data_IF_093062834718
#
_entry.id   IF_093062834718
#
_cell.length_a   1.000
_cell.length_b   1.000
_cell.length_c   1.000
_cell.angle_alpha   90.00
_cell.angle_beta   90.00
_cell.angle_gamma   90.00
#
_symmetry.space_group_name_H-M   'P 1'
#
loop_
_entity.id
_entity.type
_entity.pdbx_description
1 polymer ?
#
# COMPACT_ATOMS: atom_id res chain seq x y z
N UNK A 1 42.17 -40.79 -8.73
CA UNK A 1 41.11 -40.37 -7.55
C UNK A 1 40.85 -39.22 -7.82
N UNK A 2 41.64 -38.06 -7.70
CA UNK A 2 41.02 -36.81 -7.55
C UNK A 2 40.15 -35.89 -7.96
N UNK A 3 39.44 -35.99 -8.83
CA UNK A 3 38.47 -35.27 -9.51
C UNK A 3 37.21 -35.12 -8.50
N UNK A 4 36.56 -36.16 -8.35
CA UNK A 4 35.42 -36.08 -7.15
C UNK A 4 35.34 -35.33 -5.86
N UNK A 5 35.99 -34.84 -5.86
CA UNK A 5 36.21 -33.66 -4.33
C UNK A 5 36.15 -32.37 -5.23
N UNK A 6 36.34 -31.98 -5.80
CA UNK A 6 35.82 -30.93 -6.31
C UNK A 6 34.78 -30.43 -6.84
N UNK A 7 34.27 -31.29 -7.78
CA UNK A 7 32.56 -31.23 -7.83
C UNK A 7 31.71 -31.13 -6.88
N UNK A 8 32.07 -31.79 -5.55
CA UNK A 8 31.45 -31.92 -4.61
C UNK A 8 31.57 -30.46 -3.58
N UNK A 9 32.72 -29.59 -3.97
CA UNK A 9 33.03 -28.94 -3.47
C UNK A 9 32.64 -27.44 -3.90
N UNK A 10 32.62 -27.59 -4.87
CA UNK A 10 31.66 -26.55 -6.27
C UNK A 10 29.99 -26.31 -5.93
N UNK A 11 29.08 -28.07 -5.75
CA UNK A 11 28.01 -27.95 -5.39
C UNK A 11 27.62 -27.99 -3.93
N UNK A 12 28.38 -27.96 -2.80
CA UNK A 12 28.48 -27.51 -1.52
C UNK A 12 28.39 -25.84 -1.55
N UNK A 13 29.11 -25.34 -2.59
CA UNK A 13 29.28 -23.98 -2.48
C UNK A 13 27.74 -22.91 -2.65
N UNK A 14 27.96 -23.77 -4.37
CA UNK A 14 26.39 -23.33 -4.86
C UNK A 14 25.21 -23.78 -3.67
N UNK A 15 25.15 -24.45 -3.26
CA UNK A 15 23.51 -25.23 -2.01
C UNK A 15 23.99 -23.91 -1.19
N UNK A 16 25.19 -23.43 -0.57
CA UNK A 16 25.16 -22.40 0.84
C UNK A 16 24.65 -21.44 -0.16
N UNK A 17 25.07 -20.89 -1.72
CA UNK A 17 24.55 -19.93 -1.87
C UNK A 17 22.94 -19.75 -2.67
N UNK A 18 22.79 -20.82 -2.60
CA UNK A 18 21.09 -20.69 -3.10
C UNK A 18 20.43 -20.82 -1.39
N UNK A 19 20.86 -20.71 -0.45
CA UNK A 19 20.37 -20.86 1.06
C UNK A 19 20.29 -19.49 1.49
N UNK A 20 21.55 -18.41 1.02
CA UNK A 20 21.60 -17.10 1.70
C UNK A 20 20.82 -16.34 0.96
N UNK A 21 20.41 -16.60 -0.55
CA UNK A 21 19.02 -16.04 -1.12
C UNK A 21 17.95 -15.94 -0.67
N UNK A 22 17.47 -16.58 0.62
CA UNK A 22 16.26 -16.59 0.95
C UNK A 22 15.95 -15.62 2.24
N UNK A 23 17.15 -14.36 2.60
CA UNK A 23 17.05 -13.44 3.66
C UNK A 23 17.27 -11.99 2.99
N UNK A 24 16.82 -11.90 2.11
CA UNK A 24 16.25 -10.34 1.53
C UNK A 24 15.27 -9.87 1.86
N UNK A 25 15.02 -9.50 3.27
CA UNK A 25 13.77 -8.44 3.66
C UNK A 25 13.76 -7.77 2.50
N UNK A 26 12.87 -7.62 1.28
CA UNK A 26 12.46 -6.55 0.65
C UNK A 26 12.32 -5.44 1.26
N UNK A 27 12.24 -4.20 1.96
CA UNK A 27 12.21 -3.26 2.44
C UNK A 27 11.30 -2.50 1.39
N UNK A 28 10.25 -2.83 0.70
CA UNK A 28 9.22 -1.98 0.23
C UNK A 28 9.23 -0.77 0.40
N UNK A 29 9.07 0.36 -0.10
CA UNK A 29 8.27 1.66 0.37
C UNK A 29 6.64 1.79 -0.18
N UNK A 30 6.61 0.19 -0.28
CA UNK A 30 4.62 0.68 -0.34
C UNK A 30 3.95 -0.26 0.51
N UNK A 31 4.82 -0.14 1.79
CA UNK A 31 3.67 -0.15 2.99
C UNK A 31 3.17 1.08 3.71
N UNK A 32 2.35 0.49 4.43
CA UNK A 32 1.94 1.75 5.59
C UNK A 32 2.04 1.26 6.67
N UNK A 33 1.68 2.25 7.54
CA UNK A 33 1.75 2.35 9.21
C UNK A 33 0.76 2.53 9.86
N UNK A 34 0.46 2.15 11.05
CA UNK A 34 -0.19 2.58 12.34
C UNK A 34 0.09 2.93 13.21
N UNK A 35 0.04 4.06 13.64
CA UNK A 35 0.62 5.20 15.02
C UNK A 35 -0.28 5.32 16.10
N UNK A 36 -0.36 5.48 16.55
CA UNK A 36 -0.92 6.18 18.11
C UNK A 36 -0.78 6.58 19.38
N UNK A 37 -1.09 6.57 20.69
CA UNK A 37 -0.90 7.30 21.49
C UNK A 37 -1.90 6.33 22.52
N UNK A 38 -1.61 5.28 23.90
CA UNK A 38 -2.69 4.94 24.68
C UNK A 38 -2.37 5.30 25.75
N UNK A 39 -3.36 5.60 26.19
CA UNK A 39 -4.17 6.66 27.36
C UNK A 39 -5.30 6.19 28.53
N UNK A 40 -5.24 6.45 29.43
CA UNK A 40 -6.32 5.69 30.34
C UNK A 40 -7.75 6.61 30.49
N UNK A 41 -8.73 6.68 30.99
CA UNK A 41 -9.57 7.32 31.34
C UNK A 41 -10.04 8.48 31.30
N UNK A 42 -8.67 8.85 32.40
CA UNK A 42 -8.38 10.52 33.12
C UNK A 42 -7.62 11.46 32.29
N UNK A 43 -6.87 10.50 30.88
CA UNK A 43 -6.04 10.92 30.03
C UNK A 43 -4.77 11.03 30.22
N UNK A 44 -4.00 10.15 31.58
CA UNK A 44 -2.86 10.41 31.68
C UNK A 44 -2.12 8.98 30.73
N UNK A 45 -1.10 8.96 30.65
CA UNK A 45 -0.24 8.11 29.63
C UNK A 45 -0.34 6.35 30.41
N UNK A 46 0.06 5.32 29.58
CA UNK A 46 0.03 3.98 29.61
C UNK A 46 0.87 3.81 28.90
N UNK A 47 1.81 3.63 29.93
CA UNK A 47 3.18 3.65 29.06
C UNK A 47 3.10 1.67 28.96
N UNK A 48 4.49 0.80 28.30
CA UNK A 48 4.29 -0.44 28.43
C UNK A 48 3.14 -1.48 27.62
N UNK A 49 1.94 -0.80 27.28
CA UNK A 49 1.02 -1.32 26.42
C UNK A 49 1.47 -2.18 26.09
N UNK A 50 1.05 -3.19 24.81
CA UNK A 50 0.98 -4.17 24.32
C UNK A 50 -0.04 -3.92 23.47
N UNK A 51 0.23 -3.71 22.06
CA UNK A 51 -0.09 -3.10 20.85
C UNK A 51 0.15 -4.47 19.79
N UNK A 52 -0.90 -5.17 19.23
CA UNK A 52 -1.04 -6.50 18.24
C UNK A 52 -1.97 -5.84 17.80
N UNK A 53 -1.10 -6.04 16.45
CA UNK A 53 -1.81 -5.37 14.56
C UNK A 53 -2.02 -6.67 14.54
N UNK A 54 -3.38 -7.04 13.62
CA UNK A 54 -3.50 -8.17 12.90
C UNK A 54 -4.20 -8.30 11.71
N UNK A 55 -3.63 -8.06 9.64
CA UNK A 55 -4.34 -8.02 9.25
C UNK A 55 -5.26 -8.83 8.74
N UNK A 56 -6.57 -8.42 8.75
CA UNK A 56 -7.81 -9.44 8.38
C UNK A 56 -7.89 -10.71 7.37
N UNK A 57 -7.24 -9.79 6.44
CA UNK A 57 -7.24 -10.54 4.94
C UNK A 57 -6.55 -11.83 5.40
N UNK A 58 -5.34 -11.66 5.64
CA UNK A 58 -4.42 -12.71 5.82
C UNK A 58 -3.99 -13.42 7.08
N UNK A 59 -4.75 -12.86 8.19
CA UNK A 59 -4.25 -13.50 9.68
C UNK A 59 -2.86 -13.03 10.10
N UNK A 60 -2.24 -12.21 9.65
CA UNK A 60 -0.68 -12.07 9.96
C UNK A 60 -0.74 -11.06 11.12
N UNK A 61 0.34 -11.22 11.90
CA UNK A 61 -0.07 -10.11 13.11
C UNK A 61 1.71 -9.92 13.29
N UNK A 62 1.49 -8.92 14.05
CA UNK A 62 2.40 -7.62 14.22
C UNK A 62 2.26 -7.69 15.75
N UNK A 63 3.74 -7.73 16.50
CA UNK A 63 3.05 -6.88 17.97
C UNK A 63 4.07 -6.27 18.16
N UNK A 64 4.01 -5.58 19.00
CA UNK A 64 4.93 -3.69 19.82
C UNK A 64 4.81 -3.49 20.89
N UNK A 65 5.49 -2.68 21.39
CA UNK A 65 5.08 -2.62 22.88
C UNK A 65 5.14 -0.79 22.51
N UNK A 66 4.17 -0.10 23.60
CA UNK A 66 3.90 1.06 23.87
C UNK A 66 5.23 1.79 24.54
N UNK A 67 5.91 2.80 23.77
CA UNK A 67 7.33 3.39 24.85
C UNK A 67 6.77 3.95 25.66
N UNK A 68 7.65 4.93 26.86
CA UNK A 68 7.30 5.17 27.70
C UNK A 68 6.65 6.58 27.63
N UNK A 69 6.14 7.07 26.43
CA UNK A 69 5.11 8.12 26.76
C UNK A 69 3.73 7.65 26.13
N UNK A 70 3.48 6.15 26.22
CA UNK A 70 2.29 5.87 25.96
C UNK A 70 2.48 5.52 24.19
N UNK A 71 3.40 6.14 23.50
CA UNK A 71 2.90 6.56 21.78
C UNK A 71 3.79 4.53 21.27
N UNK A 72 2.96 4.62 20.44
CA UNK A 72 3.09 3.15 19.29
C UNK A 72 3.53 3.52 17.96
N UNK A 73 4.48 2.50 17.68
CA UNK A 73 4.55 2.69 16.28
C UNK A 73 4.16 1.23 15.47
N UNK A 74 3.69 0.93 14.25
CA UNK A 74 4.10 -0.03 13.73
C UNK A 74 4.19 0.23 12.21
N UNK A 75 5.13 0.13 11.34
CA UNK A 75 5.50 0.25 9.99
C UNK A 75 5.85 -1.07 9.59
N UNK A 76 5.74 -0.61 8.12
CA UNK A 76 6.15 -2.22 7.56
C UNK A 76 4.95 -2.69 6.97
N UNK A 77 3.36 -2.48 7.57
CA UNK A 77 2.35 -3.21 7.09
C UNK A 77 1.75 -2.81 5.90
N UNK A 78 1.90 -4.47 5.04
CA UNK A 78 0.73 -3.95 3.92
C UNK A 78 -0.66 -3.15 3.50
N UNK A 79 -1.03 -2.59 2.58
CA UNK A 79 -1.95 -2.06 2.25
C UNK A 79 -3.23 -3.23 2.78
N UNK A 80 -4.14 -2.82 3.27
CA UNK A 80 -4.94 -3.46 4.23
C UNK A 80 -6.08 -3.19 5.45
N UNK A 81 -6.93 -3.91 5.54
CA UNK A 81 -7.90 -3.78 6.59
C UNK A 81 -7.20 -4.48 7.78
N UNK A 82 -7.13 -4.05 8.71
CA UNK A 82 -6.61 -4.41 10.08
C UNK A 82 -7.36 -4.36 11.27
N UNK A 83 -6.96 -5.17 12.68
CA UNK A 83 -8.00 -5.02 13.68
C UNK A 83 -6.58 -4.85 14.62
N UNK A 84 -6.68 -3.90 15.62
CA UNK A 84 -5.69 -3.29 16.93
C UNK A 84 -6.37 -4.09 18.31
N UNK A 85 -5.47 -4.59 18.53
CA UNK A 85 -6.16 -5.24 20.19
C UNK A 85 -4.81 -4.66 21.09
N UNK A 86 -5.07 -3.87 21.99
CA UNK A 86 -4.22 -3.28 22.66
C UNK A 86 -4.35 -4.00 24.42
N UNK A 87 -3.08 -3.77 24.85
CA UNK A 87 -3.58 -4.29 26.30
C UNK A 87 -2.46 -3.92 27.32
N UNK A 88 -2.80 -3.54 28.66
CA UNK A 88 -1.90 -3.28 29.57
C UNK A 88 -2.40 -3.83 31.01
N UNK A 89 -1.63 -3.81 31.61
CA UNK A 89 -1.75 -4.64 33.21
C UNK A 89 -2.55 -3.47 33.97
N UNK A 90 -3.70 -3.90 34.67
CA UNK A 90 -5.12 -2.84 35.56
C UNK A 90 -6.12 -2.66 34.76
N UNK A 91 -5.88 -2.65 33.16
CA UNK A 91 -6.56 -2.07 32.57
C UNK A 91 -7.70 -3.43 31.26
N UNK A 92 -8.78 -3.09 30.94
CA UNK A 92 -9.36 -4.31 30.28
C UNK A 92 -9.03 -3.71 28.91
N UNK A 93 -8.36 -4.72 27.98
CA UNK A 93 -7.95 -5.05 26.72
C UNK A 93 -9.08 -4.48 25.42
N UNK A 94 -8.39 -3.40 24.84
CA UNK A 94 -9.27 -2.71 23.65
C UNK A 94 -9.14 -3.47 22.92
N UNK A 95 -10.09 -3.23 21.86
CA UNK A 95 -9.87 -4.05 20.44
C UNK A 95 -10.85 -2.69 18.78
N UNK A 96 -9.98 -1.94 18.26
CA UNK A 96 -9.84 -1.68 16.87
C UNK A 96 -10.30 -2.41 16.17
N UNK A 97 -11.74 -2.29 14.93
CA UNK A 97 -11.76 -2.81 14.34
C UNK A 97 -11.44 -1.90 12.79
N UNK A 98 -11.49 -2.80 11.68
CA UNK A 98 -11.67 -1.92 10.30
C UNK A 98 -10.66 -0.91 10.17
N UNK A 99 -9.56 -0.94 10.98
CA UNK A 99 -8.62 -0.24 10.71
C UNK A 99 -7.99 0.39 9.19
N UNK A 100 -8.27 0.68 8.67
CA UNK A 100 -7.31 0.81 7.65
C UNK A 100 -5.85 1.49 6.91
N UNK A 101 -5.04 0.47 6.35
CA UNK A 101 -3.40 0.77 6.56
C UNK A 101 -3.44 1.55 4.92
N UNK A 102 -2.94 2.38 4.58
CA UNK A 102 -2.93 2.45 2.87
C UNK A 102 -1.23 3.01 2.78
N UNK A 103 -1.02 2.44 1.47
CA UNK A 103 0.32 2.57 0.76
C UNK A 103 0.98 4.37 1.34
N UNK A 104 2.00 4.17 1.80
CA UNK A 104 2.98 5.54 2.27
C UNK A 104 2.03 6.14 3.27
N UNK A 105 1.40 5.61 4.05
CA UNK A 105 0.42 6.64 4.64
C UNK A 105 0.89 5.49 6.26
N UNK A 106 0.95 6.70 7.46
CA UNK A 106 0.89 6.02 8.66
C UNK A 106 -0.35 6.64 8.92
N UNK A 107 -1.44 5.10 9.35
CA UNK A 107 -3.10 5.99 9.91
C UNK A 107 -2.62 6.14 11.71
N UNK A 108 -2.98 7.18 11.96
CA UNK A 108 -3.30 7.26 13.62
C UNK A 108 -4.49 6.70 14.20
N UNK A 109 -4.30 5.93 15.47
CA UNK A 109 -5.42 5.19 15.83
C UNK A 109 -5.22 5.92 17.92
N UNK A 110 -5.39 6.91 17.85
CA UNK A 110 -5.24 6.53 19.93
C UNK A 110 -6.40 6.34 20.44
N UNK A 111 -5.48 5.38 21.20
CA UNK A 111 -7.01 4.69 21.93
C UNK A 111 -6.61 5.07 23.69
N UNK A 112 -7.75 4.73 24.33
CA UNK A 112 -8.18 5.13 25.73
C UNK A 112 -8.62 3.90 26.44
N UNK A 113 -7.92 2.58 27.16
CA UNK A 113 -8.22 2.00 27.80
C UNK A 113 -9.41 2.18 29.05
N UNK A 114 -9.92 1.28 29.13
CA UNK A 114 -10.66 1.29 30.37
C UNK A 114 -10.49 0.27 31.68
N UNK A 115 -10.32 1.00 32.65
CA UNK A 115 -10.11 0.20 33.67
C UNK A 115 -10.93 -0.98 34.21
N UNK A 116 -10.17 -2.28 34.25
CA UNK A 116 -10.73 -3.64 34.80
C UNK A 116 -10.26 -4.73 34.06
N UNK A 117 -10.97 -5.72 34.10
CA UNK A 117 -10.03 -6.93 33.79
C UNK A 117 -11.03 -7.67 32.53
N UNK A 118 -12.48 -7.28 32.35
CA UNK A 118 -13.26 -7.67 31.18
C UNK A 118 -12.86 -6.94 30.24
N UNK A 119 -13.01 -7.82 28.46
CA UNK A 119 -12.69 -7.11 27.19
C UNK A 119 -13.49 -5.93 27.28
N UNK A 120 -13.37 -4.75 26.77
CA UNK A 120 -13.94 -3.46 26.35
C UNK A 120 -13.75 -3.62 24.75
N UNK A 121 -15.20 -3.82 24.68
CA UNK A 121 -15.03 -3.95 22.70
C UNK A 121 -15.40 -2.41 22.59
N UNK A 122 -14.05 -1.67 22.70
CA UNK A 122 -14.79 -0.36 22.54
C UNK A 122 -14.57 -0.29 20.40
N UNK A 123 -15.86 -0.10 20.13
CA UNK A 123 -15.95 0.13 18.46
C UNK A 123 -15.29 1.10 18.67
N UNK A 124 -13.57 1.83 17.46
CA UNK A 124 -13.62 2.36 17.39
C UNK A 124 -13.53 2.57 16.18
N UNK A 125 -14.96 3.22 15.52
CA UNK A 125 -15.35 3.53 13.95
C UNK A 125 -13.59 4.42 13.68
N UNK A 126 -13.17 3.77 13.34
CA UNK A 126 -11.83 4.32 12.23
C UNK A 126 -12.38 4.99 10.92
N UNK A 127 -13.32 5.85 11.41
CA UNK A 127 -13.56 6.93 10.14
C UNK A 127 -12.34 7.52 9.69
N UNK A 128 -11.27 7.34 8.33
CA UNK A 128 -10.43 7.62 8.05
C UNK A 128 -10.70 9.23 7.18
N UNK A 129 -10.31 10.06 8.36
CA UNK A 129 -10.48 11.40 8.33
C UNK A 129 -9.92 11.66 6.56
N UNK A 130 -10.74 11.86 5.99
CA UNK A 130 -10.67 12.65 4.85
C UNK A 130 -9.85 13.37 4.10
N UNK A 131 -9.20 14.56 4.99
CA UNK A 131 -7.94 15.06 4.97
C UNK A 131 -7.07 14.95 6.16
N UNK A 132 -6.22 14.12 5.90
CA UNK A 132 -4.78 14.86 6.80
C UNK A 132 -3.65 15.99 6.83
N UNK A 133 -4.36 16.29 7.63
CA UNK A 133 -3.62 17.42 8.22
C UNK A 133 -2.28 17.53 8.80
N UNK A 134 -1.52 16.27 9.52
CA UNK A 134 -0.39 15.50 9.64
C UNK A 134 0.90 15.96 8.60
N UNK A 135 0.90 15.56 7.53
CA UNK A 135 1.78 15.07 6.85
C UNK A 135 2.02 16.50 5.78
N UNK A 136 3.00 16.80 5.65
CA UNK A 136 3.38 17.77 4.96
C UNK A 136 3.97 17.84 3.50
N UNK A 137 3.49 16.34 3.26
CA UNK A 137 3.78 16.41 1.30
C UNK A 137 2.03 16.46 0.65
N UNK A 138 2.25 16.91 -0.41
CA UNK A 138 1.05 17.12 -1.37
C UNK A 138 0.90 15.69 -2.08
N UNK A 139 -0.06 14.44 -1.05
CA UNK A 139 0.14 13.54 -1.37
C UNK A 139 -1.23 13.44 -1.71
N UNK A 140 -1.37 11.99 -2.35
CA UNK A 140 -3.39 12.32 -2.68
C UNK A 140 -2.91 10.43 -2.68
N UNK A 141 -4.12 9.88 -1.82
CA UNK A 141 -4.19 8.61 -2.04
C UNK A 141 -5.38 8.13 -3.05
N UNK A 142 -4.94 7.58 -4.28
CA UNK A 142 -6.52 6.95 -4.42
C UNK A 142 -6.75 5.43 -4.86
N UNK A 143 -7.74 5.11 -3.95
CA UNK A 143 -8.42 3.99 -3.33
C UNK A 143 -8.93 2.76 -4.69
N UNK A 144 -9.20 1.86 -3.99
CA UNK A 144 -8.90 0.40 -4.97
C UNK A 144 -10.76 1.00 -5.49
N UNK A 145 -11.97 1.84 -4.93
CA UNK A 145 -12.95 2.29 -5.38
C UNK A 145 -13.26 3.02 -6.09
N UNK A 146 -12.45 3.75 -5.94
CA UNK A 146 -11.95 5.42 -7.04
C UNK A 146 -11.63 4.67 -8.26
N UNK A 147 -10.56 3.60 -8.18
CA UNK A 147 -10.13 2.73 -9.46
C UNK A 147 -11.23 2.11 -10.01
N UNK A 148 -12.26 1.22 -9.22
CA UNK A 148 -13.07 0.73 -9.92
C UNK A 148 -14.34 1.18 -10.24
N UNK A 149 -15.10 2.30 -10.06
CA UNK A 149 -16.16 2.90 -10.24
C UNK A 149 -15.65 4.42 -11.05
N UNK A 150 -14.69 4.42 -11.23
CA UNK A 150 -14.96 5.76 -11.88
C UNK A 150 -14.37 5.49 -13.34
N UNK A 151 -14.86 5.84 -14.44
CA UNK A 151 -15.02 5.60 -16.08
C UNK A 151 -13.78 6.40 -16.59
N UNK A 152 -12.36 5.18 -16.88
CA UNK A 152 -11.01 5.84 -17.62
C UNK A 152 -11.12 5.13 -18.70
N UNK A 153 -10.29 6.51 -19.58
CA UNK A 153 -10.14 5.94 -20.97
C UNK A 153 -9.03 4.83 -20.91
N UNK A 154 -8.66 3.99 -21.77
CA UNK A 154 -7.97 3.38 -22.29
C UNK A 154 -7.42 3.02 -21.22
N UNK A 155 -8.25 2.64 -19.84
CA UNK A 155 -7.84 1.29 -18.65
C UNK A 155 -6.27 1.59 -18.29
N UNK A 156 -5.55 2.91 -18.25
CA UNK A 156 -4.62 3.15 -17.81
C UNK A 156 -5.04 3.61 -16.25
N UNK A 157 -4.18 2.79 -15.41
CA UNK A 157 -4.92 3.27 -13.92
C UNK A 157 -4.68 4.76 -13.59
N UNK A 158 -2.69 4.54 -13.85
CA UNK A 158 -2.13 6.15 -13.42
C UNK A 158 -3.17 7.61 -14.20
N UNK A 159 -3.65 7.39 -15.00
CA UNK A 159 -4.77 8.40 -15.23
C UNK A 159 -5.51 8.96 -14.10
N UNK A 160 -5.75 8.17 -13.45
CA UNK A 160 -6.59 8.45 -12.16
C UNK A 160 -5.38 9.57 -10.83
N UNK A 161 -4.61 9.36 -11.56
CA UNK A 161 -3.22 10.78 -10.64
C UNK A 161 -4.13 12.17 -11.33
N UNK A 162 -5.13 12.28 -12.57
CA UNK A 162 -5.73 13.63 -12.33
C UNK A 162 -6.44 13.91 -11.41
N UNK A 163 -7.09 13.45 -10.33
CA UNK A 163 -7.75 13.49 -8.75
C UNK A 163 -7.11 14.31 -8.14
N UNK A 164 -5.41 14.16 -8.55
CA UNK A 164 -4.45 14.98 -7.48
C UNK A 164 -4.75 16.47 -7.51
N UNK A 165 -4.92 17.30 -6.46
CA UNK A 165 -4.40 18.60 -6.73
C UNK A 165 -3.53 19.14 -7.50
N UNK A 166 -3.37 19.79 -8.60
CA UNK A 166 -2.14 20.48 -9.32
C UNK A 166 -1.70 19.22 -10.51
N UNK A 167 -2.57 18.35 -10.61
CA UNK A 167 -2.38 17.35 -11.98
C UNK A 167 -2.84 17.80 -12.84
N UNK A 168 -2.78 17.78 -14.15
CA UNK A 168 -2.91 17.87 -15.57
C UNK A 168 -2.67 17.40 -16.78
N UNK A 169 -3.65 17.25 -17.61
CA UNK A 169 -2.54 16.42 -18.97
C UNK A 169 -1.82 17.29 -19.17
N UNK A 170 -0.25 16.70 -20.16
CA UNK A 170 0.89 17.48 -20.58
C UNK A 170 -0.09 18.15 -22.24
N UNK A 171 -1.44 17.62 -22.21
CA UNK A 171 -1.67 18.55 -23.54
C UNK A 171 -0.98 17.81 -24.79
N UNK A 172 -0.40 16.74 -24.88
CA UNK A 172 0.47 15.87 -25.58
C UNK A 172 0.23 14.58 -25.76
N UNK A 173 1.15 13.66 -25.29
CA UNK A 173 0.79 11.98 -25.43
C UNK A 173 -0.18 11.38 -24.13
N UNK A 174 -0.84 12.59 -23.56
CA UNK A 174 -1.42 11.43 -22.48
C UNK A 174 -0.17 11.19 -21.15
N UNK A 175 0.48 11.79 -20.91
CA UNK A 175 1.53 12.03 -19.64
C UNK A 175 0.35 13.08 -18.63
N UNK A 176 0.91 13.07 -17.15
CA UNK A 176 0.12 14.19 -16.29
C UNK A 176 1.43 14.81 -16.06
N UNK A 177 1.41 16.18 -15.97
CA UNK A 177 2.28 17.11 -15.61
C UNK A 177 1.84 17.31 -14.10
N UNK A 178 2.66 17.21 -12.58
CA UNK A 178 2.16 17.73 -11.78
C UNK A 178 3.05 19.11 -11.46
N UNK A 179 2.16 20.09 -10.90
CA UNK A 179 2.73 21.85 -10.64
C UNK A 179 3.18 22.02 -12.45
N UNK A 180 2.87 21.74 -13.08
CA UNK A 180 3.39 22.86 -14.48
C UNK A 180 5.44 22.13 -14.71
N UNK A 181 5.15 20.66 -13.86
CA UNK A 181 6.66 20.38 -14.44
C UNK A 181 6.43 19.17 -15.33
N UNK A 182 6.93 18.97 -16.51
CA UNK A 182 7.29 17.94 -17.09
C UNK A 182 7.10 16.59 -16.87
N UNK A 183 5.67 16.18 -17.17
CA UNK A 183 5.68 14.37 -16.84
C UNK A 183 6.64 13.80 -17.51
N UNK A 184 8.31 13.59 -18.22
CA UNK A 184 9.07 13.01 -18.12
C UNK A 184 9.89 12.82 -16.79
N UNK A 185 9.50 13.45 -16.52
CA UNK A 185 10.29 14.02 -14.58
C UNK A 185 9.56 13.57 -13.41
N UNK A 186 8.72 12.55 -13.70
CA UNK A 186 7.74 11.73 -13.09
C UNK A 186 8.75 10.19 -12.53
N UNK A 187 7.79 10.00 -11.63
CA UNK A 187 8.56 8.50 -11.43
C UNK A 187 7.22 7.69 -11.02
N UNK A 188 7.35 6.60 -11.44
CA UNK A 188 6.04 5.01 -11.46
C UNK A 188 6.78 4.61 -10.98
N UNK A 189 6.76 3.93 -9.80
CA UNK A 189 6.90 2.64 -9.52
C UNK A 189 5.11 1.36 -8.97
N UNK A 190 5.52 0.05 -9.60
CA UNK A 190 4.65 -0.52 -9.31
C UNK A 190 5.52 -1.23 -8.72
N UNK A 191 4.62 -2.10 -7.27
CA UNK A 191 5.21 -3.16 -6.32
C UNK A 191 6.73 -2.94 -6.12
N UNK A 192 7.11 -1.26 -5.86
CA UNK A 192 8.44 -1.12 -6.14
C UNK A 192 9.26 -1.07 -7.12
N UNK A 193 9.23 -2.30 -7.78
CA UNK A 193 9.62 -1.97 -9.24
C UNK A 193 9.46 -0.19 -10.19
N UNK A 194 10.38 -0.15 -11.11
CA UNK A 194 10.48 0.74 -11.64
C UNK A 194 9.52 0.71 -12.92
N UNK A 195 8.64 1.20 -12.84
CA UNK A 195 7.76 1.31 -14.55
C UNK A 195 7.28 2.52 -15.38
N UNK A 196 9.06 3.07 -15.22
CA UNK A 196 9.04 3.93 -16.32
C UNK A 196 9.92 3.08 -17.59
N UNK A 197 10.09 3.91 -18.69
CA UNK A 197 10.80 3.59 -19.85
C UNK A 197 11.78 4.05 -19.47
N UNK A 198 13.36 2.98 -20.12
CA UNK A 198 14.86 3.64 -20.17
C UNK A 198 15.18 4.33 -20.91
N UNK A 199 14.52 4.46 -22.15
CA UNK A 199 14.98 5.88 -23.10
C UNK A 199 14.24 7.07 -23.13
N UNK A 200 13.01 6.97 -23.18
CA UNK A 200 12.14 8.31 -23.15
C UNK A 200 11.90 8.55 -21.28
N UNK A 201 12.08 8.04 -20.28
CA UNK A 201 11.80 8.38 -18.94
C UNK A 201 10.17 8.74 -18.55
N UNK A 202 9.81 8.12 -19.53
CA UNK A 202 7.99 7.93 -19.67
C UNK A 202 7.64 6.88 -18.60
N UNK A 203 6.34 6.83 -18.26
CA UNK A 203 5.62 5.64 -17.72
C UNK A 203 5.66 4.41 -18.99
N UNK A 204 5.87 3.34 -19.01
CA UNK A 204 5.17 2.33 -20.02
C UNK A 204 3.41 2.45 -20.20
N UNK A 205 3.79 1.46 -20.95
CA UNK A 205 2.22 1.95 -21.86
C UNK A 205 1.15 3.23 -22.30
N UNK A 206 2.16 4.40 -22.78
CA UNK A 206 2.00 5.26 -23.09
C UNK A 206 1.85 5.42 -24.60
N UNK A 207 2.64 5.01 -25.44
CA UNK A 207 2.69 5.10 -26.51
C UNK A 207 3.19 4.08 -28.24
N UNK A 208 4.59 3.58 -27.21
CA UNK A 208 5.20 2.68 -27.82
C UNK A 208 5.06 1.27 -27.19
N UNK A 209 5.14 1.06 -26.16
CA UNK A 209 4.75 -0.08 -25.01
C UNK A 209 3.61 -0.62 -25.20
N UNK A 210 2.82 -1.97 -25.09
CA UNK A 210 1.51 -1.89 -24.44
C UNK A 210 1.75 -1.41 -22.78
N UNK A 211 0.24 -1.54 -22.37
CA UNK A 211 0.20 -0.83 -20.79
C UNK A 211 0.51 -2.58 -20.44
N UNK A 212 1.63 -2.84 -19.49
CA UNK A 212 1.37 -4.34 -19.18
C UNK A 212 1.10 -4.54 -17.75
N UNK A 213 0.10 -3.24 -17.26
CA UNK A 213 -0.36 -3.56 -15.31
C UNK A 213 -1.67 -3.36 -15.52
N UNK A 214 -2.80 -4.23 -15.86
CA UNK A 214 -4.21 -3.51 -15.83
C UNK A 214 -4.69 -2.85 -14.38
N UNK A 215 -5.50 -1.77 -15.03
CA UNK A 215 -6.38 -1.27 -13.73
C UNK A 215 -6.87 -2.06 -12.88
N UNK A 216 -7.42 -3.27 -12.81
CA UNK A 216 -8.34 -4.44 -12.53
C UNK A 216 -6.81 -5.18 -11.46
N UNK A 217 -5.71 -4.75 -12.08
CA UNK A 217 -4.71 -5.45 -11.08
C UNK A 217 -4.01 -4.50 -10.07
N UNK A 218 -4.38 -3.34 -9.96
CA UNK A 218 -4.03 -2.36 -9.13
C UNK A 218 -5.37 -2.39 -7.80
N UNK A 219 -4.89 -2.40 -6.48
CA UNK A 219 -4.97 -2.12 -5.45
C UNK A 219 -5.70 -0.19 -5.10
N UNK A 220 -4.43 0.14 -5.10
CA UNK A 220 -4.58 1.37 -4.91
C UNK A 220 -3.40 2.20 -5.36
N UNK A 221 -2.67 3.51 -5.25
CA UNK A 221 -2.02 4.16 -5.49
C UNK A 221 -1.82 5.36 -4.68
N UNK A 222 -0.68 5.87 -4.32
CA UNK A 222 -0.04 7.38 -3.34
C UNK A 222 0.34 7.88 -5.04
N UNK A 223 -0.06 9.30 -4.86
CA UNK A 223 1.01 10.46 -5.60
C UNK A 223 1.02 11.30 -4.79
N UNK A 224 2.40 11.44 -5.17
CA UNK A 224 3.31 12.39 -4.47
C UNK A 224 3.68 13.58 -5.46
N UNK A 225 3.18 14.84 -5.12
CA UNK A 225 3.76 15.97 -6.00
C UNK A 225 4.72 16.96 -5.50
N UNK A 226 5.33 16.97 -4.29
CA UNK A 226 6.15 17.78 -3.32
C UNK A 226 6.67 17.21 -2.07
N UNK A 227 7.84 17.54 -1.70
CA UNK A 227 8.25 17.06 -0.76
C UNK A 227 8.64 15.92 -0.59
N UNK A 228 8.56 14.88 -1.26
CA UNK A 228 8.81 13.43 -1.66
C UNK A 228 10.49 13.15 -1.06
N UNK A 229 10.95 11.61 -0.36
CA UNK A 229 12.07 11.99 0.04
C UNK A 229 12.60 11.79 -1.39
N UNK A 230 14.34 12.05 -1.28
CA UNK A 230 15.45 12.25 -1.68
C UNK A 230 15.52 10.63 -2.60
N UNK A 231 15.14 9.50 -1.95
CA UNK A 231 15.40 8.01 -2.31
C UNK A 231 14.52 7.96 -3.92
N UNK A 232 13.75 8.74 -3.93
CA UNK A 232 12.93 8.91 -5.66
C UNK A 232 13.55 9.83 -6.39
N UNK A 233 14.99 9.63 -6.44
CA UNK A 233 15.72 10.55 -7.52
C UNK A 233 15.30 10.60 -8.92
N UNK A 234 15.25 11.16 -9.77
CA UNK A 234 14.54 11.47 -11.25
C UNK A 234 14.04 11.89 -10.96
N UNK A 235 12.90 12.42 -9.88
CA UNK A 235 11.91 12.90 -9.95
C UNK A 235 12.06 14.54 -9.38
N UNK A 236 11.20 15.16 -10.50
CA UNK A 236 11.02 16.86 -10.32
C UNK A 236 9.77 17.27 -10.57
N UNK A 237 9.13 16.46 -10.85
CA UNK A 237 7.43 16.56 -11.02
C UNK A 237 6.51 15.76 -10.19
N UNK A 238 6.47 14.58 -10.19
CA UNK A 238 5.94 13.89 -9.09
C UNK A 238 5.91 12.48 -9.41
N UNK A 239 6.11 11.66 -7.81
CA UNK A 239 6.17 10.29 -7.25
C UNK A 239 4.64 9.87 -7.23
N UNK A 240 4.05 8.61 -8.24
CA UNK A 240 3.09 8.13 -8.39
C UNK A 240 3.71 6.32 -7.91
N UNK A 241 3.53 5.68 -6.24
CA UNK A 241 3.68 4.91 -6.03
C UNK A 241 2.58 3.49 -6.28
N UNK A 242 2.28 2.70 -7.05
CA UNK A 242 0.97 1.99 -7.05
C UNK A 242 1.51 0.88 -6.73
N UNK A 243 0.44 -0.04 -5.98
CA UNK A 243 0.06 -1.46 -4.92
C UNK A 243 -0.73 -2.44 -5.98
N UNK A 244 -0.42 -3.48 -6.66
CA UNK A 244 -0.71 -4.37 -6.97
C UNK A 244 -2.24 -5.27 -5.25
N UNK A 245 -3.15 -5.78 -6.33
CA UNK A 245 -4.14 -6.83 -5.30
C UNK A 245 -3.29 -7.75 -4.61
N UNK A 246 -2.87 -7.88 -3.55
CA UNK A 246 -2.23 -8.81 -2.81
C UNK A 246 -3.22 -9.80 -2.69
N UNK A 247 -2.90 -11.11 -2.74
CA UNK A 247 -3.81 -12.26 -2.55
C UNK A 247 -4.58 -11.97 -0.90
N UNK A 248 -5.83 -12.86 -0.81
CA UNK A 248 -6.16 -13.07 0.79
C UNK A 248 -6.09 -14.45 0.90
N UNK A 249 -6.97 -14.97 2.00
CA UNK A 249 -6.90 -16.24 2.38
C UNK A 249 -8.39 -16.77 1.50
N UNK A 250 -9.48 -15.74 1.47
CA UNK A 250 -10.42 -16.23 0.24
C UNK A 250 -9.87 -16.45 -1.06
N UNK A 251 -10.43 -17.63 -1.59
CA UNK A 251 -10.20 -17.43 -3.07
C UNK A 251 -10.87 -16.50 -3.98
N UNK A 252 -10.56 -15.77 -4.90
CA UNK A 252 -10.87 -14.91 -5.95
C UNK A 252 -10.23 -14.93 -7.26
N UNK A 253 -10.64 -14.59 -8.29
CA UNK A 253 -10.38 -14.87 -9.78
C UNK A 253 -11.47 -13.53 -10.80
N UNK A 254 -10.71 -12.88 -11.49
CA UNK A 254 -11.15 -12.19 -12.67
C UNK A 254 -10.83 -12.46 -13.63
N UNK A 255 -11.41 -12.62 -14.64
CA UNK A 255 -11.33 -12.87 -16.41
C UNK A 255 -11.56 -11.57 -17.08
N UNK A 256 -10.69 -10.94 -17.84
CA UNK A 256 -10.99 -9.52 -18.63
C UNK A 256 -10.53 -10.12 -19.96
N UNK A 257 -12.04 -9.49 -20.71
CA UNK A 257 -11.61 -9.83 -22.36
C UNK A 257 -11.35 -8.62 -22.91
N UNK A 258 -10.46 -8.39 -23.59
CA UNK A 258 -10.28 -6.82 -24.75
C UNK A 258 -10.81 -7.34 -26.20
N UNK A 259 -11.95 -7.43 -26.08
CA UNK A 259 -12.42 -7.36 -27.56
C UNK A 259 -12.28 -5.62 -28.22
N UNK A 260 -11.43 -6.21 -29.54
CA UNK A 260 -10.86 -4.57 -30.03
C UNK A 260 -11.96 -4.88 -31.24
N UNK A 261 -13.06 -3.86 -30.79
CA UNK A 261 -14.32 -4.38 -32.00
C UNK A 261 -14.44 -2.58 -32.22
N UNK A 262 -14.13 -2.00 -33.31
CA UNK A 262 -14.94 -0.56 -33.64
C UNK A 262 -16.62 -1.58 -33.73
N UNK A 263 -17.09 0.06 -32.88
CA UNK A 263 -18.49 -0.17 -32.55
C UNK A 263 -19.13 -0.45 -31.11
N UNK A 264 -19.44 0.28 -30.27
CA UNK A 264 -20.56 0.61 -28.84
C UNK A 264 -21.14 -0.69 -28.95
N UNK A 265 -20.91 -1.56 -27.67
CA UNK A 265 -21.90 -2.21 -27.28
C UNK A 265 -21.57 -2.42 -25.98
N UNK A 266 -23.13 -2.45 -24.97
CA UNK A 266 -22.44 -1.60 -23.51
C UNK A 266 -22.24 -2.98 -22.94
N UNK A 267 -20.91 -2.82 -21.82
CA UNK A 267 -21.20 -4.08 -20.78
C UNK A 267 -21.97 -4.86 -20.19
N UNK A 268 -22.34 -5.60 -20.51
CA UNK A 268 -23.17 -6.81 -19.89
C UNK A 268 -22.26 -7.79 -18.68
N UNK A 269 -22.13 -7.06 -17.56
CA UNK A 269 -21.41 -7.52 -16.27
C UNK A 269 -22.67 -8.72 -15.80
N UNK A 270 -22.16 -9.97 -15.75
CA UNK A 270 -22.33 -11.18 -15.11
C UNK A 270 -21.77 -11.47 -13.72
N UNK A 271 -22.69 -11.14 -13.15
CA UNK A 271 -22.20 -11.16 -11.32
C UNK A 271 -22.73 -12.35 -10.99
N UNK A 272 -22.23 -13.38 -10.63
CA UNK A 272 -22.57 -14.84 -10.26
C UNK A 272 -22.04 -14.79 -8.82
N UNK A 273 -23.02 -14.15 -7.93
CA UNK A 273 -23.08 -14.75 -6.25
C UNK A 273 -23.61 -16.10 -6.07
N UNK A 274 -22.89 -17.05 -5.91
CA UNK A 274 -23.18 -18.04 -4.67
C UNK A 274 -22.33 -18.27 -3.78
N UNK A 275 -22.75 -17.18 -2.55
CA UNK A 275 -22.81 -17.68 -1.43
C UNK A 275 -22.66 -19.34 -0.76
N UNK A 276 -21.29 -19.48 -0.62
CA UNK A 276 -20.90 -21.11 0.66
C UNK A 276 -19.96 -20.43 1.30
#
# INVERSE_FOLDING_TARGET
MTKNYSNKLISAMLFTLLICVGQVLAQSTLTGGVTGKVTDPQGAIVPNATVKVTNTGTNSTVTVTANNEGAYSVTNLQPGTYRLEISSGGFAPSKAEGVVVEVGRATNIDVKLTVGTAVAEVEVTAEAPVINLSDNANASNINQTSINELPINGGRWSNFALLTPGAVPDGTFGLISFRGVSGLLNNNTVDGGDNNQAFFSEERGRTRIGYVISQSAIREFQVNTSNYSAEYGRSAGGVTNAVTKSGTNEFHGEAFTTTATTATVPATRVHSTRSW
#
